data_IF_624174490606
#
_entry.id   IF_624174490606
#
_cell.length_a   1.000
_cell.length_b   1.000
_cell.length_c   1.000
_cell.angle_alpha   90.00
_cell.angle_beta   90.00
_cell.angle_gamma   90.00
#
_symmetry.space_group_name_H-M   'P 1'
#
loop_
_entity.id
_entity.type
_entity.pdbx_description
1 polymer ?
#
# COMPACT_ATOMS: atom_id res chain seq x y z
N UNK A 1 0.05 39.98 -10.35
CA UNK A 1 0.11 38.41 -10.23
C UNK A 1 -0.49 38.49 -8.45
N UNK A 2 -1.75 37.83 -8.10
CA UNK A 2 -1.42 37.76 -6.72
C UNK A 2 -1.12 36.68 -6.67
N UNK A 3 0.00 36.47 -5.50
CA UNK A 3 0.71 35.32 -4.86
C UNK A 3 -0.45 35.00 -3.78
N UNK A 4 -1.57 34.35 -3.42
CA UNK A 4 -2.12 34.31 -2.17
C UNK A 4 -1.41 33.38 -1.70
N UNK A 5 -0.63 33.82 -0.28
CA UNK A 5 -0.12 33.00 0.58
C UNK A 5 -1.32 31.89 1.70
N UNK A 6 -0.86 30.88 1.46
CA UNK A 6 -1.74 30.28 2.47
C UNK A 6 -1.52 30.45 4.27
N UNK A 7 -3.19 30.80 4.30
CA UNK A 7 -2.75 31.03 6.12
C UNK A 7 -2.82 30.15 6.49
N UNK A 8 -1.95 29.93 7.74
CA UNK A 8 -1.08 29.34 9.13
C UNK A 8 -2.56 27.86 9.31
N UNK A 9 -3.77 28.34 9.12
CA UNK A 9 -5.27 27.48 9.40
C UNK A 9 -5.16 26.80 7.99
N UNK A 10 -4.88 27.13 7.29
CA UNK A 10 -5.12 26.98 5.64
C UNK A 10 -4.09 25.60 5.34
N UNK A 11 -2.50 25.53 6.15
CA UNK A 11 -1.40 24.92 6.05
C UNK A 11 -1.25 23.88 6.98
N UNK A 12 -2.02 23.70 8.20
CA UNK A 12 -1.98 22.92 9.20
C UNK A 12 -3.65 22.06 8.20
N UNK A 13 -4.55 22.46 7.92
CA UNK A 13 -6.12 21.88 7.36
C UNK A 13 -5.28 20.77 5.91
N UNK A 14 -4.23 21.44 5.30
CA UNK A 14 -3.57 20.75 4.11
C UNK A 14 -2.84 19.92 4.88
N UNK A 15 -1.76 20.24 5.57
CA UNK A 15 -1.43 18.71 6.62
C UNK A 15 -1.65 17.38 6.72
N UNK A 16 -3.04 18.21 7.83
CA UNK A 16 -4.01 16.76 8.30
C UNK A 16 -4.32 15.85 7.58
N UNK A 17 -5.24 16.50 6.08
CA UNK A 17 -5.28 15.86 5.06
C UNK A 17 -4.30 15.15 4.36
N UNK A 18 -3.02 15.28 4.20
CA UNK A 18 -1.74 14.75 3.91
C UNK A 18 -1.67 13.78 4.48
N UNK A 19 -1.49 13.69 6.07
CA UNK A 19 -1.48 12.42 6.93
C UNK A 19 -2.28 11.75 6.21
N UNK A 20 -3.87 11.90 6.92
CA UNK A 20 -4.95 11.08 6.78
C UNK A 20 -4.60 10.00 5.35
N UNK A 21 -4.22 11.28 4.50
CA UNK A 21 -4.72 10.17 3.24
C UNK A 21 -3.42 9.17 2.98
N UNK A 22 -2.22 9.42 3.59
CA UNK A 22 -1.06 8.44 3.43
C UNK A 22 -1.04 7.55 4.43
N UNK A 23 -1.75 8.25 5.59
CA UNK A 23 -1.87 7.39 6.55
C UNK A 23 -2.89 5.49 5.92
N UNK A 24 -4.06 6.05 5.95
CA UNK A 24 -4.47 4.97 5.50
C UNK A 24 -4.32 4.35 4.42
N UNK A 25 -3.79 4.38 3.35
CA UNK A 25 -3.44 3.88 2.18
C UNK A 25 -2.25 2.50 2.52
N UNK A 26 -1.38 3.63 3.08
CA UNK A 26 -0.18 2.87 3.38
C UNK A 26 0.03 2.05 4.42
N UNK A 27 -0.93 2.08 5.77
CA UNK A 27 -1.45 1.01 6.49
C UNK A 27 -2.48 -0.23 5.92
N UNK A 28 -3.53 0.25 5.00
CA UNK A 28 -3.92 -0.61 4.37
C UNK A 28 -3.05 -1.87 3.46
N UNK A 29 -1.81 -1.20 2.76
CA UNK A 29 -1.10 -2.11 1.82
C UNK A 29 0.01 -2.75 2.82
N UNK A 30 0.59 -2.61 3.66
CA UNK A 30 1.41 -3.22 4.46
C UNK A 30 0.79 -4.32 5.85
N UNK A 31 -0.08 -4.38 5.50
CA UNK A 31 -1.19 -5.11 6.15
C UNK A 31 -1.79 -6.12 5.35
N UNK A 32 -2.18 -5.80 3.91
CA UNK A 32 -1.89 -6.66 2.72
C UNK A 32 -0.92 -7.61 2.47
N UNK A 33 0.21 -6.56 2.44
CA UNK A 33 1.20 -7.29 1.85
C UNK A 33 2.03 -8.06 3.19
N UNK A 34 1.57 -7.76 4.26
CA UNK A 34 2.09 -8.68 5.70
C UNK A 34 1.43 -10.44 5.48
N UNK A 35 -0.24 -10.10 5.14
CA UNK A 35 -0.61 -10.98 5.07
C UNK A 35 -0.39 -12.21 3.95
N UNK A 36 -0.19 -11.44 2.81
CA UNK A 36 0.53 -12.28 1.48
C UNK A 36 1.68 -13.15 2.14
N UNK A 37 2.36 -12.38 2.68
CA UNK A 37 3.73 -12.78 2.79
C UNK A 37 3.67 -14.02 3.80
N UNK A 38 2.69 -13.66 5.01
CA UNK A 38 2.68 -15.16 6.16
C UNK A 38 2.12 -16.26 5.17
N UNK A 39 1.17 -15.87 4.50
CA UNK A 39 0.73 -17.33 3.73
C UNK A 39 1.35 -17.91 2.55
N UNK A 40 2.45 -17.51 2.17
CA UNK A 40 3.65 -17.38 1.22
C UNK A 40 5.06 -17.50 2.04
N UNK A 41 5.26 -18.81 3.15
CA UNK A 41 6.76 -18.82 3.23
C UNK A 41 7.34 -18.95 2.48
N UNK A 42 7.74 -19.23 1.50
CA UNK A 42 8.90 -19.12 0.01
C UNK A 42 9.40 -18.21 -0.16
N UNK A 43 7.86 -17.29 -0.87
CA UNK A 43 7.74 -15.70 -1.10
C UNK A 43 8.77 -15.25 -0.67
N UNK A 44 8.85 -15.57 0.93
CA UNK A 44 9.10 -14.62 2.43
C UNK A 44 10.59 -15.02 2.28
N UNK A 45 11.19 -16.15 2.32
CA UNK A 45 12.41 -15.99 2.47
C UNK A 45 13.09 -15.94 1.38
N UNK A 46 12.52 -16.11 0.01
CA UNK A 46 13.48 -15.13 -1.05
C UNK A 46 13.67 -13.85 -0.87
N UNK A 47 12.61 -13.24 -0.26
CA UNK A 47 12.71 -11.67 0.33
C UNK A 47 13.85 -11.61 0.81
N UNK A 48 13.47 -12.37 2.10
CA UNK A 48 14.37 -12.11 3.21
C UNK A 48 15.94 -12.68 3.08
N UNK A 49 16.31 -13.42 1.79
CA UNK A 49 17.82 -13.55 1.14
C UNK A 49 17.71 -12.58 0.80
N UNK A 50 16.85 -11.73 -0.02
CA UNK A 50 17.05 -10.50 -0.86
C UNK A 50 17.71 -9.17 0.00
N UNK A 51 17.24 -9.01 0.97
CA UNK A 51 17.34 -8.33 1.83
C UNK A 51 18.65 -8.23 2.36
N UNK A 52 19.19 -9.79 2.92
CA UNK A 52 20.25 -9.85 3.47
C UNK A 52 21.49 -9.60 2.67
N UNK A 53 21.81 -9.99 1.20
CA UNK A 53 22.25 -9.68 0.34
C UNK A 53 22.74 -8.24 -0.21
N UNK A 54 21.31 -7.71 -0.12
CA UNK A 54 21.38 -5.82 -0.28
C UNK A 54 22.26 -5.31 0.81
N UNK A 55 21.71 -5.68 1.96
CA UNK A 55 22.38 -5.23 3.38
C UNK A 55 24.32 -5.71 3.06
N UNK A 56 24.07 -6.98 3.31
CA UNK A 56 25.85 -7.39 3.15
C UNK A 56 26.54 -6.39 2.27
N UNK A 57 26.13 -5.74 0.57
CA UNK A 57 26.45 -5.08 -0.10
C UNK A 57 26.86 -3.16 -0.04
N UNK A 58 25.85 -3.22 1.17
CA UNK A 58 26.11 -1.88 1.49
C UNK A 58 26.34 -2.02 3.07
N UNK A 59 27.43 -2.54 3.67
CA UNK A 59 28.23 -2.58 4.46
C UNK A 59 27.23 -2.65 5.92
N UNK A 60 25.67 -3.43 5.71
CA UNK A 60 24.61 -3.70 6.37
C UNK A 60 23.76 -2.04 6.92
N UNK A 61 24.05 -1.26 6.34
CA UNK A 61 23.12 -0.01 6.51
C UNK A 61 21.70 -0.10 5.33
N UNK A 62 20.58 0.35 5.69
CA UNK A 62 19.58 0.71 5.21
C UNK A 62 19.75 2.00 4.92
N UNK A 63 20.58 2.66 3.59
CA UNK A 63 20.57 3.39 3.09
C UNK A 63 19.70 3.71 1.53
N UNK A 64 19.58 4.75 1.23
CA UNK A 64 18.40 5.15 -0.31
C UNK A 64 18.93 4.61 -1.09
N UNK A 65 19.84 4.28 -1.42
CA UNK A 65 20.81 3.48 -2.30
C UNK A 65 20.82 1.51 -2.14
N UNK A 66 20.97 1.21 -0.65
CA UNK A 66 20.58 -0.04 -0.52
C UNK A 66 18.80 -0.21 -0.60
N UNK A 67 17.88 1.16 -0.59
CA UNK A 67 16.53 0.32 -1.04
C UNK A 67 16.32 0.64 -2.41
N UNK A 68 16.70 1.13 -3.18
CA UNK A 68 16.40 1.19 -4.76
C UNK A 68 17.42 -0.30 -5.01
N UNK A 69 18.34 -1.27 -4.65
CA UNK A 69 18.44 -2.09 -5.05
C UNK A 69 17.71 -3.40 -4.76
N UNK A 70 16.74 -3.30 -3.53
CA UNK A 70 15.68 -4.29 -3.15
C UNK A 70 14.51 -4.78 -4.46
N UNK A 71 14.98 -5.06 -5.45
CA UNK A 71 14.05 -5.17 -6.43
C UNK A 71 13.17 -6.18 -6.03
N UNK A 72 13.13 -6.92 -5.60
CA UNK A 72 11.72 -7.97 -5.39
C UNK A 72 10.93 -7.73 -4.33
N UNK A 73 11.75 -7.08 -3.52
CA UNK A 73 10.63 -6.13 -2.21
C UNK A 73 9.39 -5.28 -3.32
N UNK A 74 10.02 -4.28 -4.39
CA UNK A 74 9.34 -3.22 -5.38
C UNK A 74 8.28 -4.17 -5.57
N UNK A 75 8.68 -5.45 -6.53
CA UNK A 75 7.83 -6.38 -6.70
C UNK A 75 6.15 -7.20 -6.14
N UNK A 76 6.92 -7.52 -4.58
CA UNK A 76 6.37 -7.71 -3.61
C UNK A 76 4.90 -6.69 -3.74
N UNK A 77 5.70 -5.17 -3.51
CA UNK A 77 4.80 -4.24 -3.05
C UNK A 77 4.08 -3.59 -4.30
N UNK A 78 4.13 -4.18 -5.06
CA UNK A 78 3.26 -3.36 -6.49
C UNK A 78 2.16 -4.89 -6.63
N UNK A 79 2.35 -6.29 -6.49
CA UNK A 79 1.70 -7.40 -6.64
C UNK A 79 0.87 -7.06 -5.60
N UNK A 80 1.25 -6.92 -4.65
CA UNK A 80 0.38 -6.56 -3.10
C UNK A 80 -0.73 -5.52 -3.86
N UNK A 81 -0.79 -3.98 -4.57
CA UNK A 81 -1.29 -3.16 -4.71
C UNK A 81 -2.17 -3.19 -5.76
N UNK A 82 -1.53 -4.57 -6.96
CA UNK A 82 -2.33 -4.70 -8.30
C UNK A 82 -3.50 -5.58 -7.74
N UNK A 83 -3.67 -6.50 -6.78
CA UNK A 83 -4.50 -7.14 -5.84
C UNK A 83 -4.90 -6.17 -5.04
N UNK A 84 -4.87 -5.88 -4.15
CA UNK A 84 -5.38 -4.89 -3.12
C UNK A 84 -5.05 -3.43 -3.27
N UNK A 85 -5.51 -2.70 -4.35
CA UNK A 85 -5.56 -1.42 -4.62
C UNK A 85 -6.15 -0.60 -3.44
N UNK A 86 -5.13 0.19 -2.91
CA UNK A 86 -6.35 1.18 -1.95
C UNK A 86 -6.98 2.13 -2.43
N UNK A 87 -6.81 2.24 -3.72
CA UNK A 87 -7.43 3.43 -4.61
C UNK A 87 -9.23 3.10 -4.44
N UNK A 88 -9.57 4.26 -3.47
CA UNK A 88 -11.29 4.72 -3.63
C UNK A 88 -11.36 5.22 -5.44
N UNK A 89 -12.12 4.05 -5.50
CA UNK A 89 -12.29 4.62 -7.13
C UNK A 89 -13.07 5.57 -7.07
N UNK A 90 -12.88 6.75 -7.49
CA UNK A 90 -13.63 8.33 -7.56
C UNK A 90 -14.06 8.59 -8.79
N UNK A 91 -15.73 7.89 -8.91
CA UNK A 91 -16.30 8.79 -10.08
C UNK A 91 -15.84 10.45 -10.50
N UNK A 92 -16.27 10.68 -11.09
CA UNK A 92 -16.02 12.45 -11.01
C UNK A 92 -17.49 13.16 -10.63
N UNK A 93 -17.25 13.56 -9.47
CA UNK A 93 -18.40 14.25 -8.89
C UNK A 93 -17.85 15.17 -8.74
N UNK A 94 -18.33 15.90 -8.92
CA UNK A 94 -18.19 17.97 -8.50
C UNK A 94 -18.08 17.58 -7.04
N UNK A 95 -16.76 19.07 -6.44
CA UNK A 95 -16.50 19.26 -5.36
C UNK A 95 -16.96 18.69 -4.19
N UNK A 96 -18.42 18.38 -3.65
CA UNK A 96 -18.94 17.91 -2.74
C UNK A 96 -18.26 15.93 -2.05
N UNK A 97 -18.04 15.67 -3.11
CA UNK A 97 -17.27 14.65 -2.91
C UNK A 97 -15.85 14.54 -2.03
N UNK A 98 -15.43 15.50 -2.46
CA UNK A 98 -13.92 15.49 -1.40
C UNK A 98 -14.50 15.93 0.18
N UNK A 99 -15.00 16.67 0.58
CA UNK A 99 -15.68 16.79 1.90
C UNK A 99 -15.82 15.71 2.35
N UNK A 100 -16.90 14.60 1.54
CA UNK A 100 -17.60 13.57 1.87
C UNK A 100 -16.15 12.90 2.22
N UNK A 101 -15.21 12.72 1.68
CA UNK A 101 -13.86 11.57 2.00
C UNK A 101 -13.80 11.86 3.68
N UNK A 102 -13.17 13.05 3.67
CA UNK A 102 -12.99 13.91 4.77
C UNK A 102 -13.93 13.84 6.09
N UNK A 103 -15.02 13.74 5.91
CA UNK A 103 -15.93 13.65 6.86
C UNK A 103 -16.45 12.30 7.18
N UNK A 104 -16.11 11.41 6.11
CA UNK A 104 -16.17 9.92 5.98
C UNK A 104 -14.44 9.12 6.89
N UNK A 105 -13.66 9.63 6.53
CA UNK A 105 -12.46 9.13 7.58
C UNK A 105 -12.81 9.50 8.92
N UNK A 106 -13.01 11.08 9.10
CA UNK A 106 -13.20 11.72 10.65
C UNK A 106 -14.52 11.11 10.93
N UNK A 107 -15.59 10.21 10.53
CA UNK A 107 -16.41 9.48 11.41
C UNK A 107 -16.14 8.16 10.87
N UNK A 108 -14.78 7.29 10.78
CA UNK A 108 -14.49 6.14 10.92
C UNK A 108 -14.58 5.26 11.92
N UNK A 109 -14.60 5.51 13.28
CA UNK A 109 -14.35 4.92 14.47
C UNK A 109 -15.84 4.28 14.86
N UNK A 110 -16.95 3.98 13.49
CA UNK A 110 -17.84 3.06 13.15
C UNK A 110 -17.88 1.92 12.27
N UNK A 111 -16.63 1.84 11.93
CA UNK A 111 -16.90 0.20 11.11
C UNK A 111 -16.14 -0.43 11.16
N UNK A 112 -16.86 -1.67 12.29
CA UNK A 112 -16.96 -2.77 12.44
C UNK A 112 -17.28 -4.14 11.20
N UNK A 113 -18.18 -3.25 10.29
CA UNK A 113 -18.88 -3.90 9.03
C UNK A 113 -17.69 -4.34 8.21
N UNK A 114 -16.76 -3.11 7.97
CA UNK A 114 -15.93 -3.00 6.66
C UNK A 114 -14.92 -4.41 6.82
N UNK A 115 -14.71 -4.80 8.01
CA UNK A 115 -13.90 -6.07 8.08
C UNK A 115 -14.98 -7.27 7.59
N UNK A 116 -16.27 -7.32 8.08
CA UNK A 116 -16.99 -8.21 7.56
C UNK A 116 -17.29 -7.92 6.04
N UNK A 117 -17.19 -6.92 5.47
CA UNK A 117 -17.38 -6.73 3.79
C UNK A 117 -16.15 -6.37 3.05
N UNK A 118 -14.90 -6.76 3.84
CA UNK A 118 -14.03 -6.94 3.51
C UNK A 118 -13.49 -8.41 3.12
N UNK A 119 -14.75 -9.16 4.41
CA UNK A 119 -14.25 -11.23 4.07
C UNK A 119 -15.72 -11.25 3.06
N UNK A 120 -16.37 -10.48 3.03
CA UNK A 120 -17.79 -10.97 1.93
C UNK A 120 -17.37 -10.57 0.62
N UNK A 121 -16.58 -9.44 0.36
CA UNK A 121 -16.25 -9.04 -1.37
C UNK A 121 -15.27 -9.60 -1.52
N UNK A 122 -14.25 -10.36 -0.89
CA UNK A 122 -13.04 -11.08 -0.98
C UNK A 122 -13.20 -12.66 -1.33
N UNK A 123 -14.19 -13.17 -0.36
CA UNK A 123 -14.19 -14.86 -0.10
C UNK A 123 -14.68 -15.28 -1.56
N UNK A 124 -14.55 -14.76 -2.80
CA UNK A 124 -15.35 -14.72 -4.16
C UNK A 124 -14.56 -15.72 -4.64
N UNK A 125 -12.84 -15.05 -5.04
CA UNK A 125 -11.96 -15.85 -5.57
C UNK A 125 -10.79 -15.40 -5.10
N UNK A 126 -10.09 -16.10 -3.68
CA UNK A 126 -8.72 -15.75 -3.26
C UNK A 126 -8.02 -16.29 -4.20
N UNK A 127 -8.37 -18.01 -4.20
CA UNK A 127 -7.25 -19.17 -4.31
C UNK A 127 -6.48 -19.03 -6.29
N UNK A 128 -7.27 -18.58 -7.15
CA UNK A 128 -6.79 -17.72 -8.39
C UNK A 128 -6.69 -16.76 -8.34
N UNK A 129 -6.35 -15.85 -7.48
CA UNK A 129 -5.54 -14.35 -7.54
C UNK A 129 -4.45 -14.66 -6.95
N UNK A 130 -4.53 -15.50 -5.72
CA UNK A 130 -2.94 -15.81 -4.53
C UNK A 130 -2.29 -16.15 -5.80
N UNK A 131 -2.83 -17.55 -6.60
CA UNK A 131 -1.76 -18.39 -7.47
C UNK A 131 -1.17 -17.70 -8.79
N UNK A 132 -2.15 -16.62 -9.19
CA UNK A 132 -1.30 -15.58 -9.82
C UNK A 132 -0.35 -14.41 -9.54
N UNK A 133 -0.96 -13.88 -8.10
CA UNK A 133 0.58 -13.76 -7.81
C UNK A 133 2.16 -13.96 -7.65
N UNK A 134 1.48 -15.40 -6.79
CA UNK A 134 2.99 -16.20 -7.12
C UNK A 134 3.16 -16.27 -8.24
N UNK A 135 2.90 -16.72 -9.16
CA UNK A 135 3.16 -16.91 -10.89
C UNK A 135 3.85 -15.64 -11.16
N UNK A 136 3.60 -14.45 -11.03
CA UNK A 136 4.43 -12.73 -11.32
C UNK A 136 5.61 -13.03 -10.46
N UNK A 137 5.13 -13.02 -8.77
CA UNK A 137 6.38 -12.70 -8.46
C UNK A 137 7.21 -13.68 -8.63
N UNK A 138 7.54 -14.88 -8.61
CA UNK A 138 8.56 -16.10 -9.08
C UNK A 138 8.43 -16.37 -10.68
N UNK A 139 7.83 -15.71 -11.33
CA UNK A 139 8.32 -15.59 -12.69
C UNK A 139 8.85 -14.29 -13.18
N UNK A 140 9.02 -13.30 -12.35
CA UNK A 140 9.97 -12.34 -12.31
C UNK A 140 11.53 -12.39 -12.24
N UNK A 141 11.53 -13.77 -10.84
CA UNK A 141 12.96 -14.37 -10.28
C UNK A 141 13.57 -14.64 -11.42
N UNK A 142 12.45 -14.95 -12.77
CA UNK A 142 13.58 -15.97 -13.98
C UNK A 142 14.25 -14.31 -15.28
N UNK A 143 14.01 -13.78 -14.62
CA UNK A 143 14.16 -12.38 -15.67
C UNK A 143 15.29 -11.45 -14.84
N UNK A 144 15.63 -11.58 -14.21
CA UNK A 144 17.02 -10.69 -12.91
C UNK A 144 18.17 -11.60 -12.59
#
# INVERSE_FOLDING_TARGET
MVTAALSLDELVGQCVIFFLAGYDTTASTLSYASYLLALNPGIQNTLYEELREVLQRHKGELTYEALQDMKYLDNVISETLRLYSPSISFPNYTKNFMIYIIVSLYFSERRKGLVEYLKYRFEGDFSSAETLVIQNIVGTERNI
#
